data_IF_009639254850
#
_entry.id   IF_009639254850
#
_cell.length_a   1.000
_cell.length_b   1.000
_cell.length_c   1.000
_cell.angle_alpha   90.00
_cell.angle_beta   90.00
_cell.angle_gamma   90.00
#
_symmetry.space_group_name_H-M   'P 1'
#
loop_
_entity.id
_entity.type
_entity.pdbx_description
1 polymer ?
#
# COMPACT_ATOMS: atom_id res chain seq x y z
N UNK A 1 -37.90 -44.92 -31.26
CA UNK A 1 -36.86 -43.91 -32.68
C UNK A 1 -36.17 -43.10 -31.11
N UNK A 2 -35.26 -43.07 -30.77
CA UNK A 2 -34.24 -43.15 -29.66
C UNK A 2 -34.27 -41.63 -29.45
N UNK A 3 -34.29 -41.36 -28.32
CA UNK A 3 -33.62 -39.87 -28.10
C UNK A 3 -32.30 -39.50 -28.67
N UNK A 4 -32.04 -38.40 -28.69
CA UNK A 4 -30.55 -38.03 -29.08
C UNK A 4 -30.57 -37.07 -27.81
N UNK A 5 -29.52 -37.89 -27.17
CA UNK A 5 -29.00 -37.61 -25.70
C UNK A 5 -27.72 -36.46 -26.43
N UNK A 6 -28.43 -34.72 -26.11
CA UNK A 6 -27.60 -33.94 -25.97
C UNK A 6 -26.09 -34.31 -25.48
N UNK A 7 -24.69 -34.64 -26.20
CA UNK A 7 -23.49 -34.50 -25.76
C UNK A 7 -22.91 -33.90 -26.53
N UNK A 8 -21.64 -33.14 -25.49
CA UNK A 8 -20.45 -32.35 -26.33
C UNK A 8 -20.98 -30.63 -26.14
N UNK A 9 -20.38 -30.17 -25.66
CA UNK A 9 -19.27 -30.13 -24.84
C UNK A 9 -19.14 -28.59 -23.44
N UNK A 10 -19.46 -28.95 -22.00
CA UNK A 10 -19.41 -28.18 -21.30
C UNK A 10 -18.13 -27.47 -20.60
N UNK A 11 -16.85 -27.62 -21.94
CA UNK A 11 -16.01 -27.07 -21.85
C UNK A 11 -16.07 -25.40 -22.14
N UNK A 12 -16.49 -25.42 -20.79
CA UNK A 12 -16.29 -23.77 -20.62
C UNK A 12 -15.01 -23.19 -21.15
N UNK A 13 -14.72 -22.65 -22.12
CA UNK A 13 -13.41 -22.08 -22.54
C UNK A 13 -12.77 -21.19 -22.02
N UNK A 14 -12.32 -22.44 -20.63
CA UNK A 14 -10.66 -21.53 -19.71
C UNK A 14 -10.36 -20.80 -20.05
N UNK A 15 -9.94 -20.59 -21.37
CA UNK A 15 -8.79 -20.12 -21.98
C UNK A 15 -9.42 -18.14 -22.06
N UNK A 16 -10.89 -17.87 -22.72
CA UNK A 16 -11.76 -16.88 -22.60
C UNK A 16 -12.22 -16.74 -21.40
N UNK A 17 -12.28 -17.31 -20.41
CA UNK A 17 -12.44 -17.26 -18.61
C UNK A 17 -11.35 -16.49 -18.23
N UNK A 18 -9.84 -16.88 -18.67
CA UNK A 18 -8.90 -16.58 -17.90
C UNK A 18 -8.31 -15.15 -18.69
N UNK A 19 -8.57 -14.91 -20.26
CA UNK A 19 -8.57 -13.15 -20.75
C UNK A 19 -9.55 -12.91 -20.55
N UNK A 20 -10.92 -12.94 -19.76
CA UNK A 20 -11.89 -11.94 -19.31
C UNK A 20 -11.24 -11.41 -18.02
N UNK A 21 -10.95 -12.68 -17.11
CA UNK A 21 -10.08 -12.26 -15.48
C UNK A 21 -8.75 -10.80 -15.99
N UNK A 22 -8.18 -11.21 -16.39
CA UNK A 22 -7.14 -10.33 -17.32
C UNK A 22 -7.36 -8.98 -17.47
N UNK A 23 -8.31 -8.84 -18.56
CA UNK A 23 -9.43 -7.59 -18.82
C UNK A 23 -10.26 -6.85 -18.33
N UNK A 24 -10.84 -7.48 -17.45
CA UNK A 24 -12.22 -7.12 -16.90
C UNK A 24 -11.32 -6.05 -15.66
N UNK A 25 -11.89 -5.03 -15.19
CA UNK A 25 -11.95 -4.02 -14.42
C UNK A 25 -11.82 -4.59 -12.49
N UNK A 26 -10.30 -4.52 -12.11
CA UNK A 26 -10.54 -5.24 -10.66
C UNK A 26 -11.83 -4.34 -9.72
N UNK A 27 -12.78 -3.73 -9.93
CA UNK A 27 -13.77 -3.25 -9.07
C UNK A 27 -15.09 -4.68 -9.83
N UNK A 28 -15.35 -5.29 -10.85
CA UNK A 28 -15.95 -6.01 -11.83
C UNK A 28 -15.35 -7.49 -11.27
N UNK A 29 -13.90 -7.27 -11.30
CA UNK A 29 -13.81 -8.55 -10.59
C UNK A 29 -13.86 -9.03 -9.16
N UNK A 30 -13.92 -8.00 -8.12
CA UNK A 30 -14.46 -7.99 -6.95
C UNK A 30 -15.86 -8.71 -6.83
N UNK A 31 -16.64 -7.64 -7.45
CA UNK A 31 -18.34 -7.91 -7.35
C UNK A 31 -18.40 -9.49 -7.56
N UNK A 32 -17.80 -9.81 -9.05
CA UNK A 32 -18.17 -11.37 -9.41
C UNK A 32 -17.54 -12.70 -8.20
N UNK A 33 -16.56 -12.35 -7.43
CA UNK A 33 -15.78 -12.90 -6.48
C UNK A 33 -16.78 -13.15 -5.47
N UNK A 34 -17.14 -12.03 -4.86
CA UNK A 34 -18.28 -11.69 -3.91
C UNK A 34 -19.28 -12.73 -4.40
N UNK A 35 -20.23 -12.56 -5.17
CA UNK A 35 -21.22 -13.09 -5.98
C UNK A 35 -21.26 -14.85 -5.65
N UNK A 36 -20.11 -15.21 -6.55
CA UNK A 36 -19.46 -16.72 -6.46
C UNK A 36 -19.64 -17.18 -4.88
N UNK A 37 -18.92 -16.28 -4.26
CA UNK A 37 -18.56 -16.77 -2.58
C UNK A 37 -20.10 -16.97 -1.71
N UNK A 38 -20.71 -16.26 -2.04
CA UNK A 38 -22.35 -15.86 -1.82
C UNK A 38 -23.33 -17.16 -2.18
N UNK A 39 -23.17 -17.67 -3.61
CA UNK A 39 -23.37 -18.85 -4.33
C UNK A 39 -22.94 -20.17 -4.48
N UNK A 40 -21.90 -20.14 -3.45
CA UNK A 40 -21.00 -21.27 -3.74
C UNK A 40 -20.33 -21.79 -2.82
N UNK A 41 -20.60 -22.59 -1.23
CA UNK A 41 -20.09 -22.32 -0.05
C UNK A 41 -18.67 -23.22 -0.20
N UNK A 42 -18.19 -23.83 -1.34
CA UNK A 42 -16.93 -24.58 -1.68
C UNK A 42 -16.27 -23.49 -1.99
N UNK A 43 -16.61 -22.45 -3.05
CA UNK A 43 -16.08 -21.17 -3.28
C UNK A 43 -15.78 -20.51 -2.22
N UNK A 44 -16.41 -19.80 -1.47
CA UNK A 44 -16.26 -19.43 -0.39
C UNK A 44 -15.25 -19.87 0.60
N UNK A 45 -15.43 -21.63 0.82
CA UNK A 45 -14.48 -22.30 1.90
C UNK A 45 -12.66 -21.69 0.98
N UNK A 46 -12.72 -22.00 -0.16
CA UNK A 46 -11.43 -22.02 -1.21
C UNK A 46 -11.43 -20.49 -0.58
N UNK A 47 -12.09 -19.38 -0.77
CA UNK A 47 -11.20 -18.34 -0.76
C UNK A 47 -10.88 -17.54 0.70
N UNK A 48 -11.88 -18.26 1.82
CA UNK A 48 -11.49 -17.92 2.94
C UNK A 48 -10.15 -18.59 3.39
N UNK A 49 -9.59 -19.88 2.83
CA UNK A 49 -8.61 -20.75 2.67
C UNK A 49 -7.03 -19.26 2.28
N UNK A 50 -7.71 -19.15 1.27
CA UNK A 50 -6.62 -18.26 0.44
C UNK A 50 -6.00 -16.66 0.88
N UNK A 51 -7.37 -16.31 0.95
CA UNK A 51 -7.69 -14.61 1.85
C UNK A 51 -7.54 -14.40 3.11
N UNK A 52 -7.63 -15.50 3.81
CA UNK A 52 -7.64 -15.10 5.49
C UNK A 52 -6.75 -16.54 6.03
N UNK A 53 -6.35 -15.81 7.15
CA UNK A 53 -5.42 -16.38 8.37
C UNK A 53 -6.08 -16.13 9.73
N UNK A 54 -5.63 -16.96 10.47
CA UNK A 54 -5.85 -16.76 11.97
C UNK A 54 -5.03 -15.68 12.83
N UNK A 55 -5.43 -14.74 13.55
CA UNK A 55 -5.12 -14.25 14.31
C UNK A 55 -4.04 -14.87 14.89
N UNK A 56 -3.74 -15.85 15.32
CA UNK A 56 -3.04 -16.77 15.99
C UNK A 56 -1.44 -16.99 15.24
N UNK A 57 -1.66 -17.34 13.86
CA UNK A 57 -0.74 -17.69 13.03
C UNK A 57 0.05 -15.98 12.84
N UNK A 58 -0.75 -14.56 12.31
CA UNK A 58 0.46 -13.84 12.66
C UNK A 58 1.52 -13.19 13.52
N UNK A 59 0.30 -13.88 14.79
CA UNK A 59 1.47 -13.40 16.20
C UNK A 59 2.50 -14.75 16.21
N UNK A 60 3.19 -15.39 15.39
CA UNK A 60 4.10 -16.32 15.82
C UNK A 60 5.71 -15.85 14.97
N UNK A 61 5.14 -15.29 14.17
CA UNK A 61 6.29 -13.91 13.28
C UNK A 61 6.42 -12.31 14.27
N UNK A 62 6.19 -12.08 15.48
CA UNK A 62 5.44 -10.73 15.96
C UNK A 62 6.62 -10.52 17.16
N UNK A 63 6.55 -9.04 17.61
CA UNK A 63 5.75 -8.22 17.65
C UNK A 63 6.04 -7.09 18.19
N UNK A 64 5.75 -5.56 16.99
CA UNK A 64 5.53 -4.59 18.15
C UNK A 64 5.35 -3.47 17.87
N UNK A 65 4.52 -2.12 17.63
CA UNK A 65 4.64 -1.20 17.38
C UNK A 65 5.66 -0.30 18.44
N UNK A 66 6.66 0.33 17.64
CA UNK A 66 7.45 0.98 18.66
C UNK A 66 6.64 2.11 19.09
N UNK A 67 6.51 2.72 20.32
CA UNK A 67 5.75 3.37 20.99
C UNK A 67 6.66 4.98 20.73
N UNK A 68 6.54 5.95 20.07
CA UNK A 68 7.26 7.35 19.76
C UNK A 68 8.15 7.69 20.33
N UNK A 69 9.57 7.83 20.02
CA UNK A 69 10.34 8.11 20.36
C UNK A 69 10.39 9.72 20.35
N UNK A 70 9.35 10.62 21.09
CA UNK A 70 9.38 11.75 21.42
C UNK A 70 10.49 12.11 22.31
N UNK A 71 12.00 12.15 21.88
CA UNK A 71 12.90 12.79 23.19
C UNK A 71 13.09 14.48 22.50
N UNK A 72 12.11 15.23 23.86
CA UNK A 72 12.46 16.52 23.39
C UNK A 72 13.76 16.62 24.38
N UNK A 73 14.98 17.22 24.27
CA UNK A 73 16.14 18.05 25.01
C UNK A 73 16.02 19.58 24.60
N UNK A 74 15.38 20.37 25.38
CA UNK A 74 15.39 21.67 25.45
C UNK A 74 16.76 22.28 25.08
N UNK A 75 16.89 23.43 24.29
CA UNK A 75 18.01 24.50 24.14
C UNK A 75 17.13 25.64 23.81
N UNK A 76 17.05 26.76 24.55
CA UNK A 76 16.40 28.16 24.56
C UNK A 76 17.59 28.92 24.27
N UNK A 77 17.43 29.88 23.18
CA UNK A 77 17.96 31.50 23.06
C UNK A 77 18.20 31.67 22.02
N UNK A 78 17.69 32.83 21.20
CA UNK A 78 16.53 33.80 21.81
C UNK A 78 17.02 34.98 19.99
N UNK A 79 15.57 35.53 20.14
CA UNK A 79 15.02 36.46 19.76
C UNK A 79 16.13 36.99 18.11
N UNK A 80 15.05 37.24 17.05
CA UNK A 80 14.35 38.38 15.70
C UNK A 80 15.86 39.46 15.53
N UNK A 81 15.29 39.69 14.56
CA UNK A 81 14.16 40.36 13.85
C UNK A 81 13.95 39.73 12.16
N UNK A 82 12.49 40.53 11.85
CA UNK A 82 12.26 40.51 10.53
C UNK A 82 12.76 41.32 9.66
N UNK A 83 12.51 41.61 8.27
CA UNK A 83 11.63 42.13 7.68
C UNK A 83 11.56 41.60 6.08
N UNK A 84 10.60 41.77 5.23
CA UNK A 84 9.60 42.05 5.25
C UNK A 84 9.08 41.39 3.74
N UNK A 85 7.67 40.46 3.78
CA UNK A 85 6.76 40.62 2.80
C UNK A 85 7.25 40.48 1.12
N UNK A 86 6.96 39.57 0.81
CA UNK A 86 6.90 39.03 -0.54
C UNK A 86 5.81 38.22 -0.66
N UNK A 87 5.04 38.16 -1.88
CA UNK A 87 3.19 37.77 -1.91
C UNK A 87 2.91 36.21 -2.19
N UNK A 88 2.38 35.27 -1.13
CA UNK A 88 1.82 34.52 -1.23
C UNK A 88 0.92 34.11 -2.69
N UNK A 89 1.32 33.23 -3.88
CA UNK A 89 0.18 33.14 -4.82
C UNK A 89 -0.82 32.16 -4.50
N UNK A 90 -1.94 32.85 -4.85
CA UNK A 90 -3.53 32.03 -4.50
C UNK A 90 -3.69 31.03 -5.02
N UNK A 91 -3.69 30.12 -3.81
CA UNK A 91 -4.63 28.78 -4.17
C UNK A 91 -5.32 28.67 -5.03
N UNK A 92 -5.51 28.17 -6.45
CA UNK A 92 -6.43 28.34 -7.03
C UNK A 92 -7.68 27.03 -6.80
N UNK A 93 -8.61 27.72 -6.74
CA UNK A 93 -9.96 26.39 -6.23
C UNK A 93 -9.96 25.01 -7.06
N UNK A 94 -9.01 25.10 -8.23
CA UNK A 94 -9.04 23.76 -9.31
C UNK A 94 -8.34 22.76 -8.38
N UNK A 95 -7.04 23.30 -7.90
CA UNK A 95 -6.58 22.08 -6.35
C UNK A 95 -6.72 21.59 -5.57
N UNK A 96 -7.88 21.63 -5.03
CA UNK A 96 -8.65 21.42 -4.25
C UNK A 96 -9.40 20.20 -4.41
N UNK A 97 -10.46 20.64 -5.65
CA UNK A 97 -10.75 19.79 -6.08
C UNK A 97 -10.73 18.39 -6.86
N UNK A 98 -9.44 18.78 -7.03
CA UNK A 98 -8.51 17.31 -7.72
C UNK A 98 -8.41 16.58 -6.84
N UNK A 99 -7.69 16.86 -5.37
CA UNK A 99 -7.45 16.15 -4.04
C UNK A 99 -8.42 15.47 -3.71
N UNK A 100 -9.53 15.96 -3.72
CA UNK A 100 -11.43 15.86 -3.09
C UNK A 100 -11.34 14.14 -3.69
N UNK A 101 -10.69 14.38 -5.21
CA UNK A 101 -11.24 13.24 -6.11
C UNK A 101 -10.84 12.05 -5.97
N UNK A 102 -9.37 12.03 -5.71
CA UNK A 102 -8.76 10.55 -5.85
C UNK A 102 -9.06 9.95 -3.65
N UNK A 103 -9.39 10.93 -3.02
CA UNK A 103 -9.76 10.24 -1.79
C UNK A 103 -11.22 9.50 -1.83
N UNK A 104 -11.81 10.21 -2.77
CA UNK A 104 -13.45 9.39 -3.12
C UNK A 104 -13.30 7.78 -3.39
N UNK A 105 -12.27 7.28 -4.50
CA UNK A 105 -12.50 6.07 -4.86
C UNK A 105 -11.88 4.89 -3.70
N UNK A 106 -11.29 5.49 -2.59
CA UNK A 106 -10.80 4.34 -1.41
C UNK A 106 -12.41 4.41 -0.99
N UNK A 107 -13.28 3.54 -1.31
CA UNK A 107 -14.26 2.90 -0.60
C UNK A 107 -14.13 2.51 0.60
N UNK A 108 -14.75 3.24 1.89
CA UNK A 108 -14.76 3.35 3.10
C UNK A 108 -15.03 1.83 3.40
N UNK A 109 -14.02 0.93 4.06
CA UNK A 109 -13.26 -0.06 4.41
C UNK A 109 -14.40 0.17 5.71
N UNK A 110 -15.57 -0.20 6.19
CA UNK A 110 -16.35 -0.50 6.73
C UNK A 110 -16.07 -1.38 7.77
N UNK A 111 -15.03 -1.35 8.99
CA UNK A 111 -15.11 -2.57 9.80
C UNK A 111 -16.35 -3.29 10.49
N UNK A 112 -17.46 -2.57 10.99
CA UNK A 112 -18.29 -2.68 11.53
C UNK A 112 -19.55 -3.79 10.84
N UNK A 113 -19.18 -4.49 9.94
CA UNK A 113 -20.74 -5.44 9.69
C UNK A 113 -20.24 -6.52 10.88
N UNK A 114 -21.65 -6.69 12.08
CA UNK A 114 -21.02 -7.77 13.05
C UNK A 114 -21.13 -8.79 12.37
N UNK A 115 -20.22 -10.07 12.17
CA UNK A 115 -20.27 -11.46 11.93
C UNK A 115 -20.81 -12.05 13.29
N UNK A 116 -22.63 -11.85 13.48
CA UNK A 116 -22.68 -12.89 14.53
C UNK A 116 -22.43 -13.94 14.44
N UNK A 117 -22.08 -14.56 14.84
CA UNK A 117 -22.17 -16.37 15.39
C UNK A 117 -20.54 -17.36 15.37
N UNK A 118 -19.72 -16.14 15.74
CA UNK A 118 -18.01 -16.81 16.06
C UNK A 118 -17.47 -16.54 17.17
N UNK A 119 -17.69 -17.72 18.45
CA UNK A 119 -16.91 -17.90 19.74
C UNK A 119 -15.77 -18.33 18.46
N UNK A 120 -14.75 -17.58 18.35
CA UNK A 120 -13.83 -18.27 18.53
C UNK A 120 -12.83 -17.84 17.10
N UNK A 121 -11.26 -17.10 17.45
CA UNK A 121 -10.46 -16.34 16.29
C UNK A 121 -10.62 -15.58 15.33
N UNK A 122 -10.27 -14.36 15.50
CA UNK A 122 -10.39 -13.58 14.18
C UNK A 122 -10.24 -13.80 13.31
N UNK A 123 -10.50 -14.14 11.73
CA UNK A 123 -9.61 -14.22 10.66
C UNK A 123 -9.36 -12.75 10.94
N UNK A 124 -7.81 -12.55 9.71
CA UNK A 124 -7.74 -11.41 9.17
C UNK A 124 -7.17 -11.53 7.96
N UNK A 125 -7.09 -10.04 6.84
CA UNK A 125 -6.63 -10.87 5.38
C UNK A 125 -5.21 -11.68 5.48
N UNK A 126 -4.85 -11.87 4.67
CA UNK A 126 -3.82 -12.70 4.76
C UNK A 126 -2.49 -11.76 3.95
N UNK A 127 -3.03 -11.42 2.98
CA UNK A 127 -1.96 -10.01 2.32
C UNK A 127 -2.37 -8.56 2.90
N UNK A 128 -1.32 -7.69 2.72
CA UNK A 128 -1.61 -6.61 3.29
C UNK A 128 -0.68 -5.79 2.73
N UNK A 129 -0.51 -4.44 2.56
CA UNK A 129 0.02 -3.25 1.52
C UNK A 129 1.26 -2.53 3.21
N UNK A 130 2.48 -2.46 2.57
CA UNK A 130 3.25 -2.13 3.76
C UNK A 130 3.15 -0.74 3.87
N UNK A 131 3.43 0.27 4.65
CA UNK A 131 3.56 1.70 4.89
C UNK A 131 4.91 1.93 4.17
N UNK A 132 5.59 1.33 4.61
CA UNK A 132 7.15 1.51 4.10
C UNK A 132 7.69 1.64 2.81
N UNK A 133 7.33 0.10 2.28
CA UNK A 133 7.84 0.15 1.08
C UNK A 133 6.65 0.13 -0.28
N UNK A 134 5.18 0.51 0.37
CA UNK A 134 4.10 -0.13 -0.47
C UNK A 134 3.81 -1.28 -1.02
N UNK A 135 4.86 -1.90 -0.72
CA UNK A 135 4.79 -3.59 -1.71
C UNK A 135 3.29 -4.79 -0.92
N UNK A 136 2.70 -5.15 -1.55
CA UNK A 136 2.03 -6.08 -0.80
C UNK A 136 3.40 -7.70 -0.29
N UNK A 137 2.35 -7.72 0.60
CA UNK A 137 2.89 -8.79 1.71
C UNK A 137 2.33 -9.59 2.30
N UNK A 138 2.45 -11.04 2.27
CA UNK A 138 1.84 -11.78 3.61
C UNK A 138 1.96 -12.09 4.33
N UNK A 139 1.19 -11.86 5.66
CA UNK A 139 1.51 -11.39 7.18
C UNK A 139 1.63 -12.51 7.81
N UNK A 140 1.86 -13.65 7.03
CA UNK A 140 2.30 -15.32 7.63
C UNK A 140 3.88 -15.71 7.37
N UNK A 141 4.10 -14.92 6.51
CA UNK A 141 5.55 -15.17 6.00
C UNK A 141 6.79 -13.62 6.33
N UNK A 142 6.29 -12.44 6.42
CA UNK A 142 6.54 -11.17 7.09
C UNK A 142 8.04 -11.79 8.36
N UNK A 143 8.84 -11.31 7.77
CA UNK A 143 10.10 -11.68 8.92
C UNK A 143 11.23 -9.69 8.63
N UNK A 144 11.93 -10.07 9.63
CA UNK A 144 12.67 -8.63 10.08
C UNK A 144 13.80 -8.29 9.21
N UNK A 145 13.80 -8.84 7.75
CA UNK A 145 14.12 -8.88 6.67
C UNK A 145 13.59 -8.83 5.74
N UNK A 146 12.59 -8.74 5.33
CA UNK A 146 11.40 -8.76 4.36
C UNK A 146 11.34 -7.48 3.99
N UNK A 147 11.12 -6.96 4.59
CA UNK A 147 10.95 -5.39 4.47
C UNK A 147 12.28 -4.61 3.54
N UNK A 148 12.61 -3.87 2.61
CA UNK A 148 13.26 -3.20 2.13
C UNK A 148 12.76 -1.76 2.02
N UNK A 149 13.16 -0.47 2.17
CA UNK A 149 12.58 0.72 1.87
C UNK A 149 13.71 1.89 1.91
N UNK A 150 13.70 3.07 1.36
CA UNK A 150 13.46 4.27 1.69
C UNK A 150 13.19 5.21 2.44
N UNK A 151 13.64 5.92 3.91
CA UNK A 151 12.37 6.48 4.98
C UNK A 151 11.94 7.93 3.99
N UNK A 152 12.72 8.56 2.85
CA UNK A 152 13.07 9.51 1.96
C UNK A 152 12.69 9.35 0.67
N UNK A 153 11.79 10.03 -0.13
CA UNK A 153 12.25 10.14 -1.54
C UNK A 153 13.08 10.59 -2.09
N UNK A 154 13.83 10.54 -3.36
CA UNK A 154 15.24 10.43 -3.53
C UNK A 154 15.05 11.87 -4.31
N UNK A 155 15.62 12.65 -4.42
CA UNK A 155 15.81 14.28 -4.78
C UNK A 155 16.85 13.84 -5.40
N UNK A 156 16.94 15.13 -6.63
CA UNK A 156 17.92 15.03 -7.73
C UNK A 156 18.81 15.54 -6.61
N UNK A 157 20.13 15.53 -7.74
CA UNK A 157 21.63 15.55 -7.59
C UNK A 157 21.64 17.38 -8.06
N UNK A 158 21.81 18.21 -6.77
CA UNK A 158 21.98 19.48 -7.45
C UNK A 158 23.32 20.09 -7.41
N UNK A 159 24.34 18.88 -7.64
CA UNK A 159 25.50 19.54 -8.02
C UNK A 159 25.32 18.77 -9.83
N UNK A 160 24.72 18.50 -10.41
CA UNK A 160 24.39 17.29 -11.24
C UNK A 160 24.43 18.54 -12.42
N UNK A 161 25.22 19.11 -13.17
CA UNK A 161 24.89 19.97 -14.17
C UNK A 161 24.17 19.40 -15.59
N UNK A 162 23.03 18.80 -15.63
CA UNK A 162 22.12 17.97 -16.16
C UNK A 162 21.34 18.96 -15.94
N UNK A 163 20.63 19.96 -15.40
CA UNK A 163 19.98 20.76 -14.65
C UNK A 163 20.15 22.21 -14.67
N UNK A 164 21.13 22.68 -15.25
CA UNK A 164 22.22 23.89 -15.29
C UNK A 164 21.79 24.64 -16.88
N UNK A 165 21.48 23.96 -17.82
CA UNK A 165 21.76 23.92 -18.97
C UNK A 165 19.92 24.77 -19.63
N UNK A 166 20.08 26.23 -19.45
CA UNK A 166 18.79 26.62 -20.30
C UNK A 166 17.38 25.36 -21.81
N UNK A 167 18.48 24.81 -21.79
CA UNK A 167 17.55 24.28 -23.31
C UNK A 167 17.05 22.94 -22.54
N UNK A 168 16.50 22.74 -21.41
CA UNK A 168 15.59 21.48 -21.14
C UNK A 168 14.11 22.02 -20.67
N UNK A 169 13.65 22.59 -21.57
CA UNK A 169 11.92 23.19 -21.03
C UNK A 169 11.24 22.40 -19.92
N UNK A 170 11.26 23.43 -18.50
CA UNK A 170 10.12 23.00 -17.59
C UNK A 170 10.31 21.50 -17.38
N UNK A 171 10.69 20.64 -16.94
CA UNK A 171 10.36 19.38 -16.29
C UNK A 171 10.99 19.84 -15.37
N UNK A 172 9.72 19.34 -13.92
CA UNK A 172 10.28 19.42 -12.90
C UNK A 172 11.02 18.20 -12.20
N UNK A 173 11.40 18.33 -11.04
CA UNK A 173 11.87 17.39 -9.61
C UNK A 173 11.22 16.07 -9.64
N UNK A 174 9.64 16.41 -10.25
CA UNK A 174 8.63 15.87 -9.82
C UNK A 174 8.60 14.77 -11.32
N UNK A 175 8.86 14.98 -12.48
CA UNK A 175 8.61 14.55 -13.08
C UNK A 175 8.98 12.72 -13.08
N UNK A 176 7.82 12.15 -13.12
CA UNK A 176 8.40 10.44 -13.33
C UNK A 176 9.00 9.69 -14.55
N UNK A 177 8.73 10.70 -15.23
CA UNK A 177 9.91 10.53 -16.68
C UNK A 177 11.41 10.72 -16.67
N UNK A 178 11.78 11.54 -15.88
CA UNK A 178 12.57 11.59 -15.17
C UNK A 178 13.93 10.51 -14.76
N UNK A 179 12.60 10.17 -13.55
CA UNK A 179 13.26 8.94 -12.54
C UNK A 179 13.32 7.76 -13.26
N UNK A 180 12.89 7.90 -14.26
CA UNK A 180 12.90 6.33 -15.26
C UNK A 180 13.94 6.76 -16.22
N UNK A 181 14.34 7.63 -17.54
CA UNK A 181 15.31 7.97 -17.92
C UNK A 181 16.80 8.05 -17.19
N UNK A 182 16.55 8.77 -16.09
CA UNK A 182 18.01 9.00 -15.69
C UNK A 182 18.21 8.73 -13.97
N UNK A 183 17.89 7.63 -13.87
CA UNK A 183 17.37 7.49 -12.05
C UNK A 183 18.94 7.45 -11.05
N UNK A 184 19.94 7.57 -12.20
CA UNK A 184 21.64 7.92 -11.37
C UNK A 184 21.56 9.09 -10.72
N UNK A 185 20.84 10.32 -11.14
CA UNK A 185 21.07 11.72 -10.51
C UNK A 185 19.60 11.76 -9.84
N UNK A 186 18.96 11.07 -8.80
CA UNK A 186 17.90 10.72 -8.06
C UNK A 186 18.70 10.36 -6.78
N UNK A 187 19.29 11.22 -5.74
CA UNK A 187 20.07 10.31 -4.32
C UNK A 187 18.79 10.23 -3.39
N UNK A 188 18.31 9.19 -2.55
CA UNK A 188 18.53 8.85 -1.49
C UNK A 188 19.36 9.73 -0.03
N UNK A 189 18.45 11.26 0.74
CA UNK A 189 19.05 11.53 1.17
C UNK A 189 19.47 10.43 2.67
N UNK A 190 18.98 9.21 2.55
CA UNK A 190 18.81 8.02 3.94
C UNK A 190 20.34 7.25 3.58
N UNK A 191 21.16 7.37 2.60
CA UNK A 191 22.19 6.50 2.23
C UNK A 191 23.19 7.38 1.42
N UNK A 192 24.27 7.24 1.08
CA UNK A 192 25.14 7.28 -0.28
C UNK A 192 24.70 6.96 -1.60
N UNK A 193 23.64 6.33 -1.79
CA UNK A 193 22.83 5.19 -3.13
C UNK A 193 21.80 6.49 -3.84
N UNK A 194 21.64 5.46 -5.01
CA UNK A 194 21.20 6.51 -6.03
C UNK A 194 19.82 5.37 -6.36
N UNK A 195 18.88 6.23 -7.05
CA UNK A 195 17.34 5.46 -7.70
C UNK A 195 17.84 4.27 -8.54
N UNK A 196 19.25 4.46 -9.10
CA UNK A 196 19.49 3.51 -9.78
C UNK A 196 20.13 2.49 -9.73
N UNK A 197 20.96 2.41 -8.67
CA UNK A 197 21.73 1.52 -7.84
C UNK A 197 21.33 0.89 -6.38
N UNK A 198 20.62 1.63 -6.36
CA UNK A 198 19.85 1.33 -4.54
C UNK A 198 18.02 1.27 -4.57
N UNK A 199 17.64 0.97 -5.75
CA UNK A 199 15.92 0.98 -5.89
C UNK A 199 15.11 0.38 -4.61
N UNK A 200 15.43 -0.31 -3.85
CA UNK A 200 15.05 -0.95 -3.66
C UNK A 200 14.84 -0.83 -1.50
N UNK A 201 15.74 -0.17 -1.63
CA UNK A 201 15.90 0.41 -0.01
C UNK A 201 17.12 -0.21 1.11
N UNK A 202 17.66 1.04 1.61
CA UNK A 202 18.93 1.07 2.39
C UNK A 202 18.17 0.47 3.90
N UNK A 203 17.15 0.29 4.14
CA UNK A 203 16.54 0.47 5.11
C UNK A 203 16.06 -1.14 5.14
N UNK A 204 16.51 -2.30 6.46
CA UNK A 204 15.92 -3.61 6.80
C UNK A 204 14.82 -3.65 7.69
N UNK A 205 13.66 -3.69 7.48
CA UNK A 205 13.03 -4.47 8.55
C UNK A 205 11.73 -5.19 7.90
N UNK A 206 10.57 -5.28 9.17
CA UNK A 206 9.53 -5.91 8.93
C UNK A 206 8.78 -4.94 8.26
N UNK A 207 7.68 -6.02 7.37
CA UNK A 207 6.76 -5.12 6.81
C UNK A 207 5.60 -4.51 7.73
N UNK A 208 5.21 -3.26 7.60
CA UNK A 208 4.21 -2.44 8.68
C UNK A 208 2.70 -2.56 7.77
N UNK A 209 1.60 -2.41 8.67
CA UNK A 209 0.30 -2.19 7.53
C UNK A 209 -0.46 -0.77 8.22
N UNK A 210 -0.63 -0.40 7.63
CA UNK A 210 -1.88 0.61 8.76
C UNK A 210 -3.02 0.11 8.86
N UNK A 211 -2.70 0.22 10.31
CA UNK A 211 -3.72 -0.38 11.63
C UNK A 211 -4.36 -2.29 11.47
N UNK A 212 -3.49 -2.46 12.48
CA UNK A 212 -3.86 -3.79 13.72
C UNK A 212 -4.49 -3.52 14.57
N UNK A 213 -6.07 -2.67 14.51
CA UNK A 213 -6.30 -2.37 16.09
C UNK A 213 -5.89 -2.55 17.08
N UNK A 214 -4.51 -2.56 17.88
CA UNK A 214 -4.16 -3.23 19.06
C UNK A 214 -5.42 -4.01 19.91
N UNK A 215 -5.88 -5.28 19.83
CA UNK A 215 -6.53 -5.60 20.79
C UNK A 215 -6.39 -5.31 22.58
N UNK A 216 -7.20 -4.52 23.11
CA UNK A 216 -7.30 -3.67 23.80
C UNK A 216 -7.08 -4.39 25.21
N UNK A 217 -5.84 -5.06 26.20
CA UNK A 217 -5.61 -5.67 27.27
C UNK A 217 -6.91 -5.24 27.91
N UNK A 218 -7.92 -6.26 28.00
CA UNK A 218 -8.70 -6.17 28.91
C UNK A 218 -8.16 -6.44 30.30
N UNK A 219 -7.74 -5.10 31.28
CA UNK A 219 -7.42 -5.04 32.50
C UNK A 219 -8.50 -5.99 33.62
N UNK A 220 -7.96 -7.39 34.01
CA UNK A 220 -8.20 -7.86 34.85
C UNK A 220 -8.22 -7.19 36.08
N UNK A 221 -9.97 -6.65 36.63
CA UNK A 221 -9.72 -5.95 37.88
C UNK A 221 -9.93 -7.08 39.15
N UNK A 222 -8.84 -7.02 39.22
CA UNK A 222 -9.07 -8.12 40.80
C UNK A 222 -10.00 -7.36 42.24
#
# INVERSE_FOLDING_TARGET
>A
MGLKSDIFDDKIDTTALLLAIDTVSVTKLREVLKSICEASPEAKRQANKELLVEDTEVKNGKPALKPGHIANEDNQLQSDPTPPFLHAPEKTEAAKVALEREHEMRAPYNPEVPLEGITGKRAVSRYALCENCEKEYDVTTNSSTACRYHPEEPQVDDESSLFDDDDYPELTEQDESLREEWPQYFLFGCCDGNLRDNPEGCIVDWHVSPSAIPSAKRARIM
#
